data_IF_758418338794
#
_entry.id   IF_758418338794
#
_cell.length_a   1.000
_cell.length_b   1.000
_cell.length_c   1.000
_cell.angle_alpha   90.00
_cell.angle_beta   90.00
_cell.angle_gamma   90.00
#
_symmetry.space_group_name_H-M   'P 1'
#
loop_
_entity.id
_entity.type
_entity.pdbx_description
1 polymer ?
#
# COMPACT_ATOMS: atom_id res chain seq x y z
N UNK A 1 -7.27 4.20 -10.95
CA UNK A 1 -7.26 4.69 -9.71
C UNK A 1 -6.87 6.23 -9.62
N UNK A 2 -5.07 6.28 -9.84
CA UNK A 2 -5.19 7.69 -9.92
C UNK A 2 -5.42 8.86 -10.15
N UNK A 3 -5.71 8.37 -11.71
CA UNK A 3 -6.91 9.93 -12.79
C UNK A 3 -8.29 10.34 -11.77
N UNK A 4 -8.80 8.79 -11.21
CA UNK A 4 -9.93 9.43 -10.53
C UNK A 4 -9.63 10.21 -8.93
N UNK A 5 -8.74 9.99 -8.37
CA UNK A 5 -8.01 10.38 -7.40
C UNK A 5 -7.83 12.41 -7.92
N UNK A 6 -6.76 12.10 -8.81
CA UNK A 6 -6.49 13.22 -9.25
C UNK A 6 -7.62 14.46 -9.71
N UNK A 7 -8.85 14.01 -10.39
CA UNK A 7 -10.05 14.55 -10.73
C UNK A 7 -10.90 14.97 -9.82
N UNK A 8 -11.32 13.90 -8.79
CA UNK A 8 -12.45 13.79 -7.68
C UNK A 8 -11.85 14.58 -6.18
N UNK A 9 -11.00 14.36 -6.32
CA UNK A 9 -9.86 14.25 -4.76
C UNK A 9 -8.46 15.19 -4.87
N UNK A 10 -8.84 15.94 -5.59
CA UNK A 10 -7.26 17.11 -5.69
C UNK A 10 -6.39 17.56 -5.07
N UNK A 11 -7.36 17.93 -3.56
CA UNK A 11 -7.46 17.95 -2.48
C UNK A 11 -7.39 17.41 -1.09
N UNK A 12 -7.21 15.85 -1.45
CA UNK A 12 -7.00 14.93 -0.28
C UNK A 12 -5.61 14.72 -0.34
N UNK A 13 -5.14 14.81 1.03
CA UNK A 13 -3.69 15.27 1.80
C UNK A 13 -3.12 13.94 1.26
N UNK A 14 -3.61 12.55 1.17
CA UNK A 14 -3.22 11.26 0.70
C UNK A 14 -4.24 10.09 0.21
N UNK A 15 -3.59 9.41 -0.78
CA UNK A 15 -4.57 8.19 -1.03
C UNK A 15 -4.16 7.55 -0.27
N UNK A 16 -5.14 6.40 0.01
CA UNK A 16 -4.63 5.00 0.66
C UNK A 16 -5.37 3.83 -0.48
N UNK A 17 -4.40 2.94 -1.20
CA UNK A 17 -5.44 2.06 -2.10
C UNK A 17 -5.10 0.72 -0.75
N UNK A 18 -6.09 -0.20 -1.31
CA UNK A 18 -6.30 -1.44 -0.46
C UNK A 18 -6.85 -2.22 -1.62
N UNK A 19 -6.89 -3.40 -1.09
CA UNK A 19 -7.63 -4.60 -1.77
C UNK A 19 -9.19 -4.91 -1.23
N UNK A 20 -9.95 -5.96 -1.35
CA UNK A 20 -11.34 -5.87 -0.70
C UNK A 20 -11.13 -6.99 0.50
N UNK A 21 -9.56 -8.10 0.23
CA UNK A 21 -9.84 -8.92 1.37
C UNK A 21 -8.64 -8.36 2.57
N UNK A 22 -9.07 -7.24 2.69
CA UNK A 22 -8.44 -6.40 3.96
C UNK A 22 -9.16 -5.92 4.85
N UNK A 23 -8.56 -5.65 6.18
CA UNK A 23 -9.15 -5.43 7.54
C UNK A 23 -8.12 -4.00 7.41
N UNK A 24 -8.79 -2.66 7.31
CA UNK A 24 -8.17 -1.74 7.72
C UNK A 24 -8.28 -0.63 9.22
N UNK A 25 -7.69 -0.64 10.02
CA UNK A 25 -7.83 0.39 11.44
C UNK A 25 -7.62 1.71 11.23
N UNK A 26 -8.76 1.94 10.82
CA UNK A 26 -9.00 3.98 10.38
C UNK A 26 -8.54 4.32 11.43
N UNK A 27 -8.47 4.42 12.75
CA UNK A 27 -8.45 5.49 13.52
C UNK A 27 -7.03 5.12 13.90
N UNK A 28 -6.11 3.93 13.70
CA UNK A 28 -4.70 4.14 13.79
C UNK A 28 -4.06 4.28 12.26
N UNK A 29 -4.66 4.19 11.61
CA UNK A 29 -4.19 4.98 9.86
C UNK A 29 -4.39 6.25 9.99
N UNK A 30 -4.96 6.96 11.10
CA UNK A 30 -5.38 8.68 10.81
C UNK A 30 -4.06 8.92 11.43
N UNK A 31 -3.89 8.48 12.62
CA UNK A 31 -3.01 8.92 13.65
C UNK A 31 -1.56 8.80 12.90
N UNK A 32 -1.38 7.30 12.25
CA UNK A 32 -0.24 7.41 11.63
C UNK A 32 0.03 8.28 10.39
N UNK A 33 -0.83 8.76 9.68
CA UNK A 33 -1.13 9.72 8.20
C UNK A 33 -0.80 11.26 9.00
N UNK A 34 -1.13 11.81 10.36
CA UNK A 34 -1.04 12.80 11.28
C UNK A 34 -0.39 12.85 11.74
N UNK A 35 0.88 11.54 12.13
CA UNK A 35 2.13 11.86 13.21
C UNK A 35 2.88 13.30 12.47
N UNK A 36 3.69 13.95 13.88
CA UNK A 36 4.35 15.05 13.12
C UNK A 36 5.58 14.66 12.16
N UNK A 37 6.02 13.71 12.14
CA UNK A 37 7.23 13.53 11.40
C UNK A 37 6.66 12.93 9.90
N UNK A 38 5.30 13.20 9.53
CA UNK A 38 4.81 12.30 8.90
C UNK A 38 3.76 12.95 7.93
N UNK A 39 3.20 14.26 8.56
CA UNK A 39 2.04 15.56 8.18
C UNK A 39 2.91 16.28 7.00
N UNK A 40 3.75 16.62 7.25
CA UNK A 40 4.53 17.55 6.34
C UNK A 40 5.01 16.73 5.12
N UNK A 41 5.10 15.16 4.80
CA UNK A 41 5.99 14.55 3.82
C UNK A 41 5.36 14.40 2.85
N UNK A 42 6.43 14.58 1.72
CA UNK A 42 5.76 15.02 0.16
C UNK A 42 6.42 13.50 -0.73
N UNK A 43 5.83 13.21 -1.51
CA UNK A 43 6.39 12.58 -3.17
C UNK A 43 6.97 10.98 -1.80
N UNK A 44 6.11 10.84 -1.09
CA UNK A 44 6.67 9.87 -0.16
C UNK A 44 5.17 8.53 -0.39
N UNK A 45 5.52 7.35 -0.54
CA UNK A 45 4.93 5.93 -0.44
C UNK A 45 5.27 5.37 1.26
N UNK A 46 3.80 4.91 1.98
CA UNK A 46 3.77 3.95 2.78
C UNK A 46 3.80 2.93 2.93
N UNK A 47 3.96 1.66 3.22
CA UNK A 47 3.46 0.25 3.24
C UNK A 47 4.67 -0.62 3.57
N UNK A 48 3.75 -2.12 3.25
CA UNK A 48 5.25 -3.17 3.38
C UNK A 48 6.24 -3.19 1.98
N UNK A 49 7.17 -2.49 2.00
CA UNK A 49 8.24 -2.15 1.00
C UNK A 49 9.31 -3.80 1.33
N UNK A 50 8.70 -3.89 -0.65
CA UNK A 50 10.09 -5.10 -0.96
C UNK A 50 11.23 -4.77 -1.20
N UNK A 51 12.12 -5.14 -1.26
CA UNK A 51 13.43 -4.87 -2.33
C UNK A 51 13.98 -6.13 -3.07
N UNK A 52 14.34 -5.39 -3.70
CA UNK A 52 15.24 -6.26 -4.85
C UNK A 52 14.83 -7.69 -5.38
N UNK A 53 13.61 -7.92 -5.59
CA UNK A 53 12.62 -8.34 -6.25
C UNK A 53 12.99 -8.87 -7.38
N UNK A 54 12.92 -9.79 -7.91
CA UNK A 54 13.01 -10.81 -9.01
C UNK A 54 11.86 -11.08 -9.76
N UNK A 55 11.35 -10.40 -11.23
CA UNK A 55 10.53 -10.63 -12.22
C UNK A 55 10.17 -12.35 -11.92
N UNK A 56 9.15 -12.73 -11.73
CA UNK A 56 8.52 -13.93 -12.07
C UNK A 56 8.56 -13.98 -13.72
N UNK A 57 9.31 -15.31 -14.20
CA UNK A 57 9.78 -15.40 -15.76
C UNK A 57 8.89 -16.69 -16.09
N UNK A 58 7.86 -17.62 -14.82
CA UNK A 58 7.06 -19.23 -15.00
C UNK A 58 6.33 -18.41 -15.71
N UNK A 59 5.82 -18.80 -16.86
CA UNK A 59 4.56 -18.15 -17.48
C UNK A 59 3.06 -19.02 -16.77
N UNK A 60 3.27 -19.42 -15.94
CA UNK A 60 2.48 -20.66 -14.55
C UNK A 60 1.93 -19.80 -14.07
N UNK A 61 2.93 -18.64 -13.58
CA UNK A 61 2.48 -17.66 -11.92
C UNK A 61 1.71 -16.79 -12.30
N UNK A 62 0.95 -16.47 -11.48
CA UNK A 62 0.08 -15.37 -11.31
C UNK A 62 0.54 -14.00 -11.12
N UNK A 63 2.13 -13.68 -11.14
CA UNK A 63 2.84 -12.95 -10.86
C UNK A 63 3.79 -12.61 -12.32
N UNK A 64 3.09 -13.50 -13.13
CA UNK A 64 3.92 -13.62 -14.51
C UNK A 64 4.57 -12.26 -15.09
N UNK A 65 6.22 -11.53 -15.49
CA UNK A 65 6.31 -10.57 -16.04
C UNK A 65 6.80 -11.22 -17.43
N UNK A 66 6.86 -10.81 -18.59
CA UNK A 66 7.70 -11.15 -19.86
C UNK A 66 8.65 -9.93 -19.83
N UNK A 67 9.83 -10.51 -20.38
CA UNK A 67 11.29 -9.43 -20.51
C UNK A 67 10.28 -8.32 -21.65
N UNK A 68 9.48 -8.52 -21.98
CA UNK A 68 8.65 -7.45 -22.87
C UNK A 68 7.89 -6.60 -22.45
N UNK A 69 7.46 -6.89 -20.98
CA UNK A 69 7.06 -5.66 -20.29
C UNK A 69 8.07 -5.28 -19.58
N UNK A 70 8.90 -6.05 -18.94
CA UNK A 70 10.35 -5.29 -18.17
C UNK A 70 11.38 -6.60 -18.02
N UNK A 71 12.64 -5.08 -18.53
CA UNK A 71 13.54 -6.25 -19.13
C UNK A 71 14.80 -6.13 -17.95
N UNK A 72 14.47 -5.43 -17.06
CA UNK A 72 15.49 -5.40 -15.69
C UNK A 72 15.68 -6.42 -15.09
N UNK A 73 16.68 -7.00 -14.53
CA UNK A 73 16.44 -8.38 -14.01
C UNK A 73 16.02 -8.22 -12.50
N UNK A 74 16.03 -6.53 -12.07
CA UNK A 74 15.31 -6.81 -10.58
C UNK A 74 14.31 -5.99 -10.70
N UNK A 75 13.25 -5.43 -9.91
CA UNK A 75 12.68 -4.64 -9.90
C UNK A 75 12.91 -3.77 -9.22
N UNK A 76 12.99 -1.91 -9.23
CA UNK A 76 12.93 -1.37 -7.71
C UNK A 76 12.42 -1.50 -6.78
N UNK A 77 12.45 -1.06 -5.60
CA UNK A 77 11.54 -1.07 -4.39
C UNK A 77 10.75 -0.68 -5.00
N UNK A 78 9.41 -1.71 -4.24
CA UNK A 78 7.68 -1.20 -4.11
C UNK A 78 7.18 -1.39 -2.99
N UNK A 79 5.79 -1.52 -2.51
CA UNK A 79 5.33 -0.97 -1.52
C UNK A 79 4.09 -1.83 -2.08
N UNK A 80 3.85 -3.42 -1.35
CA UNK A 80 2.90 -4.47 -1.60
C UNK A 80 1.53 -4.03 -1.91
N UNK A 81 0.94 -4.79 -3.30
CA UNK A 81 -0.58 -4.26 -3.53
C UNK A 81 -1.23 -3.91 -2.65
N UNK A 82 -1.47 -5.47 -1.46
CA UNK A 82 -2.61 -5.09 -0.33
C UNK A 82 -3.00 -3.88 0.46
N UNK A 83 -2.41 -2.86 0.19
CA UNK A 83 -2.09 -1.70 0.92
C UNK A 83 -0.96 -1.34 1.09
N UNK A 84 -1.49 0.33 0.69
CA UNK A 84 0.23 1.32 0.84
C UNK A 84 -0.83 2.75 0.64
N UNK A 85 -0.20 3.61 1.08
CA UNK A 85 -0.40 5.45 1.38
C UNK A 85 0.28 5.50 0.58
N UNK A 86 -0.18 6.55 -0.21
CA UNK A 86 0.72 7.89 -1.12
C UNK A 86 0.02 9.33 -0.37
N UNK A 87 1.12 9.71 -0.34
CA UNK A 87 1.01 11.66 -0.18
C UNK A 87 0.31 12.28 -1.54
N UNK A 88 -0.79 12.97 -1.47
CA UNK A 88 -1.27 13.33 -2.21
C UNK A 88 -0.55 14.24 -3.26
N UNK A 89 0.66 14.88 -2.95
CA UNK A 89 0.76 15.69 -4.13
C UNK A 89 1.88 14.65 -5.24
N UNK A 90 1.87 13.61 -4.83
CA UNK A 90 2.66 12.45 -5.60
C UNK A 90 1.33 11.56 -6.76
N UNK A 91 0.41 11.95 -6.53
CA UNK A 91 -0.47 11.55 -7.66
C UNK A 91 -0.76 12.19 -8.73
N UNK A 92 -0.60 13.25 -8.63
CA UNK A 92 -0.71 13.88 -10.16
C UNK A 92 0.78 13.57 -11.19
N UNK A 93 1.59 13.54 -10.78
CA UNK A 93 3.14 13.36 -10.75
C UNK A 93 3.40 11.52 -11.36
N UNK A 94 2.68 11.13 -10.88
CA UNK A 94 2.75 9.04 -10.72
C UNK A 94 1.54 8.85 -12.07
N UNK A 95 0.43 10.40 -12.24
CA UNK A 95 -0.34 10.17 -13.43
C UNK A 95 -0.10 10.60 -14.62
N UNK A 96 0.80 11.66 -14.43
CA UNK A 96 1.56 12.15 -15.84
C UNK A 96 2.70 11.42 -16.33
N UNK A 97 3.32 10.68 -15.37
CA UNK A 97 4.66 9.65 -15.41
C UNK A 97 3.94 8.31 -16.96
N UNK A 98 2.57 7.83 -16.05
CA UNK A 98 1.98 6.63 -16.49
C UNK A 98 2.33 6.83 -17.89
N UNK A 99 1.61 7.45 -18.62
CA UNK A 99 1.27 7.24 -20.46
C UNK A 99 2.60 6.99 -20.79
N UNK A 100 3.67 7.82 -20.26
CA UNK A 100 5.23 7.13 -20.75
C UNK A 100 5.96 6.59 -20.44
N UNK A 101 4.92 5.20 -19.79
CA UNK A 101 5.84 4.43 -19.42
C UNK A 101 5.46 2.77 -20.07
N UNK A 102 6.08 1.52 -20.03
CA UNK A 102 5.44 0.89 -20.25
C UNK A 102 4.64 0.05 -19.45
N UNK A 103 3.74 -0.33 -20.31
CA UNK A 103 2.59 -1.37 -18.83
C UNK A 103 3.40 -2.41 -18.69
N UNK A 104 3.43 -2.21 -17.36
CA UNK A 104 3.16 -3.58 -16.28
C UNK A 104 2.09 -3.79 -15.95
N UNK A 105 1.42 -5.36 -15.61
CA UNK A 105 0.48 -5.37 -14.82
C UNK A 105 0.33 -5.85 -13.99
N UNK A 106 1.55 -5.60 -12.60
CA UNK A 106 1.67 -5.54 -11.57
C UNK A 106 1.38 -4.14 -11.12
N UNK A 107 0.08 -3.69 -10.80
CA UNK A 107 0.08 -2.13 -10.41
C UNK A 107 1.37 -1.86 -9.28
N UNK A 108 1.51 -3.03 -8.36
CA UNK A 108 1.80 -2.08 -7.25
C UNK A 108 3.33 -2.26 -7.77
N UNK A 109 3.94 -2.92 -8.31
CA UNK A 109 5.55 -3.11 -8.88
C UNK A 109 5.05 -1.48 -10.27
N UNK A 110 4.21 -1.48 -10.44
CA UNK A 110 4.51 -0.59 -11.87
C UNK A 110 4.20 1.28 -11.17
N UNK A 111 3.23 1.53 -9.93
CA UNK A 111 3.08 2.42 -9.75
C UNK A 111 4.24 2.66 -8.17
N UNK A 112 4.15 1.90 -7.56
CA UNK A 112 4.84 2.36 -6.48
C UNK A 112 6.74 2.06 -6.74
N UNK A 113 6.72 1.02 -7.47
CA UNK A 113 8.30 0.54 -7.98
C UNK A 113 8.99 1.44 -9.33
N UNK A 114 8.59 1.09 -10.82
CA UNK A 114 8.80 1.63 -11.88
C UNK A 114 8.91 3.08 -11.51
N UNK A 115 7.35 3.53 -11.68
CA UNK A 115 7.43 4.83 -11.60
C UNK A 115 7.46 5.91 -10.68
N UNK A 116 7.91 5.73 -9.26
CA UNK A 116 8.20 5.91 -8.18
C UNK A 116 9.15 5.81 -8.38
N UNK A 117 10.36 4.93 -8.76
CA UNK A 117 11.88 5.19 -9.01
C UNK A 117 12.32 6.30 -9.44
N UNK A 118 11.66 6.60 -11.33
CA UNK A 118 11.71 7.28 -12.28
C UNK A 118 11.49 8.72 -11.61
N UNK A 119 10.51 8.85 -11.07
CA UNK A 119 9.76 10.14 -10.09
C UNK A 119 10.85 10.35 -8.93
N UNK A 120 11.47 9.50 -8.19
CA UNK A 120 12.43 9.87 -6.87
C UNK A 120 11.52 10.11 -5.95
N UNK A 121 10.37 9.38 -6.08
CA UNK A 121 9.00 9.06 -4.70
C UNK A 121 9.56 8.09 -3.72
N UNK A 122 9.97 8.50 -2.65
CA UNK A 122 10.28 8.03 -1.30
C UNK A 122 9.34 6.32 -0.99
N UNK A 123 9.80 5.70 -0.89
CA UNK A 123 9.40 4.14 -0.08
C UNK A 123 9.59 4.39 1.10
N UNK A 124 8.49 4.37 2.06
CA UNK A 124 8.83 4.06 3.46
C UNK A 124 8.06 2.99 3.91
N UNK A 125 9.41 1.68 4.48
CA UNK A 125 8.86 0.54 4.88
C UNK A 125 8.18 0.42 6.38
N UNK A 126 6.70 0.20 6.45
CA UNK A 126 6.10 0.67 7.49
C UNK A 126 5.70 -0.79 8.13
N UNK A 127 5.82 -1.32 9.18
CA UNK A 127 5.72 -2.63 9.88
C UNK A 127 4.34 -2.73 10.29
N UNK A 128 3.52 -2.01 10.44
CA UNK A 128 1.77 -2.01 10.67
C UNK A 128 1.23 -2.46 9.28
N UNK A 129 1.79 -2.43 7.98
CA UNK A 129 1.17 -2.39 7.16
C UNK A 129 1.29 -4.43 6.81
N UNK A 130 0.63 -5.32 7.40
CA UNK A 130 0.50 -6.46 7.53
C UNK A 130 -0.11 -7.36 5.81
N UNK A 131 1.22 -7.38 5.02
CA UNK A 131 1.04 -8.39 4.00
C UNK A 131 0.63 -10.04 4.10
N UNK A 132 -0.06 -9.93 5.32
CA UNK A 132 -0.56 -11.28 5.89
C UNK A 132 -1.66 -11.77 6.82
N UNK A 133 -2.31 -12.54 6.46
CA UNK A 133 -3.30 -13.14 8.01
C UNK A 133 -2.70 -12.84 9.40
N UNK A 134 -3.15 -12.49 10.35
CA UNK A 134 -3.19 -12.16 11.62
C UNK A 134 -3.85 -12.87 12.21
N UNK A 135 -3.40 -13.63 13.95
CA UNK A 135 -4.38 -14.23 15.04
C UNK A 135 -5.58 -13.29 15.08
N UNK A 136 -6.95 -13.17 15.24
CA UNK A 136 -7.45 -12.27 15.53
C UNK A 136 -7.49 -12.22 17.02
N UNK A 137 -6.45 -11.86 17.91
CA UNK A 137 -6.07 -11.61 19.13
C UNK A 137 -6.31 -10.27 18.60
N UNK A 138 -7.38 -9.41 19.56
CA UNK A 138 -7.64 -7.94 19.52
C UNK A 138 -6.04 -6.93 19.13
N UNK A 139 -5.27 -7.72 19.88
CA UNK A 139 -4.16 -6.21 20.35
C UNK A 139 -2.96 -6.71 18.92
N UNK A 140 -3.14 -7.72 18.63
CA UNK A 140 -2.44 -7.83 17.43
C UNK A 140 -3.48 -6.96 15.54
N UNK A 141 -4.40 -7.30 16.20
CA UNK A 141 -5.59 -6.54 15.25
C UNK A 141 -5.49 -4.47 15.56
N UNK A 142 -5.09 -4.37 16.29
CA UNK A 142 -4.85 -3.26 17.65
C UNK A 142 -3.60 -2.52 17.21
N UNK A 143 -2.63 -3.36 16.92
CA UNK A 143 -1.06 -2.76 16.48
C UNK A 143 -1.00 -2.82 15.05
N UNK A 144 -1.71 -3.36 13.83
CA UNK A 144 -1.62 -3.49 12.78
C UNK A 144 -2.55 -2.23 11.98
N UNK A 145 -2.21 -1.83 11.47
CA UNK A 145 -2.92 -0.33 9.97
C UNK A 145 -4.07 -1.44 9.01
N UNK A 146 -2.90 -1.94 8.48
CA UNK A 146 -3.69 -2.79 7.44
C UNK A 146 -3.26 -4.52 7.89
N UNK A 147 -4.36 -5.60 7.58
CA UNK A 147 -4.05 -6.45 7.44
C UNK A 147 -4.55 -7.94 6.64
N UNK A 148 -3.98 -8.43 6.02
CA UNK A 148 -4.73 -9.53 4.41
C UNK A 148 -5.51 -10.38 4.73
N UNK A 149 -5.52 -11.15 4.03
CA UNK A 149 -6.15 -12.22 3.99
C UNK A 149 -7.37 -12.42 5.05
N UNK A 150 -8.10 -11.39 4.67
CA UNK A 150 -9.46 -10.82 5.72
C UNK A 150 -10.63 -10.70 5.14
N UNK A 151 -11.87 -12.39 5.47
CA UNK A 151 -13.32 -12.13 4.98
C UNK A 151 -13.87 -10.86 5.26
N UNK A 152 -14.82 -10.98 4.15
CA UNK A 152 -15.89 -9.83 4.71
C UNK A 152 -16.56 -10.09 5.92
N UNK A 153 -16.61 -11.48 6.50
CA UNK A 153 -17.56 -11.48 7.51
C UNK A 153 -16.53 -11.31 9.09
N UNK A 154 -14.95 -11.74 8.65
CA UNK A 154 -14.33 -11.45 9.52
C UNK A 154 -13.84 -10.01 9.70
N UNK A 155 -13.86 -8.83 8.88
CA UNK A 155 -13.73 -7.51 8.88
C UNK A 155 -14.98 -6.94 10.21
N UNK A 156 -16.13 -7.52 10.08
CA UNK A 156 -16.80 -6.86 10.95
C UNK A 156 -16.63 -7.30 11.66
N UNK A 157 -16.49 -8.69 12.43
CA UNK A 157 -15.60 -9.24 13.94
C UNK A 157 -14.28 -8.34 14.33
N UNK A 158 -13.71 -7.98 13.98
CA UNK A 158 -12.10 -7.13 13.97
C UNK A 158 -12.86 -6.15 13.88
N UNK A 159 -13.70 -5.15 13.16
CA UNK A 159 -14.08 -3.84 13.33
C UNK A 159 -14.73 -3.91 14.91
N UNK A 160 -15.93 -4.94 15.81
CA UNK A 160 -16.86 -4.62 16.56
C UNK A 160 -15.72 -4.98 17.66
N UNK A 161 -14.95 -5.96 17.75
CA UNK A 161 -13.91 -6.31 18.34
C UNK A 161 -12.57 -4.79 18.89
N UNK A 162 -12.24 -4.26 17.43
CA UNK A 162 -11.61 -2.99 18.15
C UNK A 162 -12.34 -1.79 18.34
N UNK A 163 -13.87 -1.84 18.19
CA UNK A 163 -14.41 -0.49 18.62
C UNK A 163 -14.86 -0.85 20.33
N UNK A 164 -15.25 -2.03 20.66
CA UNK A 164 -15.66 -2.48 22.33
C UNK A 164 -15.14 -1.91 23.19
N UNK A 165 -14.09 -1.01 23.09
CA UNK A 165 -13.20 -0.36 24.15
C UNK A 165 -12.59 -1.39 25.39
N UNK A 166 -12.74 -2.76 25.17
CA UNK A 166 -13.02 -3.85 26.79
C UNK A 166 -11.29 -3.98 26.77
N UNK A 167 -10.79 -4.49 25.30
CA UNK A 167 -9.40 -4.92 24.71
C UNK A 167 -8.24 -3.73 25.24
N UNK A 168 -7.62 -4.17 26.73
CA UNK A 168 -6.64 -3.41 27.27
C UNK A 168 -5.30 -4.13 26.00
N UNK A 169 -4.97 -3.45 25.25
CA UNK A 169 -3.57 -3.85 25.24
C UNK A 169 -2.26 -3.65 25.84
N UNK A 170 -1.08 -4.30 26.60
CA UNK A 170 0.12 -3.46 26.75
C UNK A 170 0.33 -2.72 25.86
N UNK A 171 0.98 -1.24 26.02
CA UNK A 171 1.35 -0.24 24.83
C UNK A 171 3.37 -1.29 24.87
#
# INVERSE_FOLDING_TARGET
MLEWADTYCPRAPRLLKTDDDMFINVPRLLKFATAPNRVNATKTIWGKVVKKSLPKRTTKSKYYVSPLQFPGKVFPDFATGPAYLVSGDAIRTLLGAAGGERYLRLEDVFVTGVLAARLKISRVHSAEFYNRKVAPHPCAVQRGIAIHMVRYHEQFDLWRKLLDGKTKCAS
#
